data_IF_030492731928
#
_entry.id   IF_030492731928
#
_cell.length_a   1.000
_cell.length_b   1.000
_cell.length_c   1.000
_cell.angle_alpha   90.00
_cell.angle_beta   90.00
_cell.angle_gamma   90.00
#
_symmetry.space_group_name_H-M   'P 1'
#
loop_
_entity.id
_entity.type
_entity.pdbx_description
1 polymer ?
#
# COMPACT_ATOMS: atom_id res chain seq x y z
N UNK A 1 -28.00 -4.94 1.09
CA UNK A 1 -26.77 -4.17 1.46
C UNK A 1 -27.28 -3.31 0.40
N UNK A 2 -28.40 -2.28 0.75
CA UNK A 2 -28.75 -1.13 -0.30
C UNK A 2 -28.59 0.06 -0.05
N UNK A 3 -28.14 0.33 1.36
CA UNK A 3 -28.39 1.80 1.85
C UNK A 3 -26.91 2.44 2.61
N UNK A 4 -25.47 1.19 2.26
CA UNK A 4 -24.87 1.75 3.14
C UNK A 4 -24.03 3.06 1.93
N UNK A 5 -23.59 3.95 2.55
CA UNK A 5 -22.40 5.03 1.71
C UNK A 5 -21.30 4.44 1.47
N UNK A 6 -20.97 4.80 0.22
CA UNK A 6 -19.54 4.48 -0.04
C UNK A 6 -18.70 4.61 0.64
N UNK A 7 -18.37 5.78 1.39
CA UNK A 7 -17.57 6.19 2.22
C UNK A 7 -17.51 5.32 3.77
N UNK A 8 -18.51 4.40 4.20
CA UNK A 8 -18.40 4.13 5.18
C UNK A 8 -18.66 2.02 4.48
N UNK A 9 -18.53 1.80 3.60
CA UNK A 9 -18.10 0.51 2.90
C UNK A 9 -16.27 0.64 2.98
N UNK A 10 -16.45 1.98 2.41
CA UNK A 10 -14.71 1.83 2.35
C UNK A 10 -13.78 1.97 3.79
N UNK A 11 -14.52 2.67 4.54
CA UNK A 11 -13.88 2.51 5.51
C UNK A 11 -14.02 1.44 6.28
N UNK A 12 -15.34 0.50 6.22
CA UNK A 12 -15.03 -0.98 6.94
C UNK A 12 -14.45 -1.75 5.77
N UNK A 13 -14.10 -1.78 4.62
CA UNK A 13 -13.41 -2.97 4.27
C UNK A 13 -11.95 -2.22 4.29
N UNK A 14 -11.05 -1.11 4.59
CA UNK A 14 -10.36 -0.56 5.05
C UNK A 14 -9.76 -1.56 6.44
N UNK A 15 -10.48 -2.25 7.23
CA UNK A 15 -10.57 -2.72 8.33
C UNK A 15 -9.74 -4.54 7.96
N UNK A 16 -10.49 -4.94 6.76
CA UNK A 16 -10.56 -6.18 5.83
C UNK A 16 -8.89 -6.45 5.92
N UNK A 17 -8.71 -7.99 6.15
CA UNK A 17 -6.91 -8.52 5.66
C UNK A 17 -6.81 -8.30 4.19
N UNK A 18 -5.74 -8.15 3.85
CA UNK A 18 -5.38 -8.43 2.04
C UNK A 18 -5.58 -9.07 1.80
N UNK A 19 -6.52 -10.49 1.89
CA UNK A 19 -7.00 -11.88 1.57
C UNK A 19 -8.26 -11.55 1.37
N UNK A 20 -9.08 -10.70 2.66
CA UNK A 20 -10.31 -11.11 2.83
C UNK A 20 -10.96 -9.63 1.74
N UNK A 21 -10.24 -8.72 1.69
CA UNK A 21 -9.93 -7.29 1.05
C UNK A 21 -10.63 -7.99 -0.92
N UNK A 22 -9.84 -8.73 -1.20
CA UNK A 22 -9.34 -9.58 -2.49
C UNK A 22 -10.65 -10.65 -2.45
N UNK A 23 -11.14 -11.30 -1.58
CA UNK A 23 -12.44 -12.09 -1.76
C UNK A 23 -13.33 -11.19 -2.00
N UNK A 24 -13.70 -10.32 -0.95
CA UNK A 24 -15.01 -9.30 -1.12
C UNK A 24 -15.07 -8.68 -2.65
N UNK A 25 -14.00 -8.21 -3.12
CA UNK A 25 -13.98 -7.58 -4.78
C UNK A 25 -14.44 -8.68 -5.64
N UNK A 26 -14.45 -9.78 -5.41
CA UNK A 26 -14.76 -11.09 -5.90
C UNK A 26 -16.14 -11.22 -5.72
N UNK A 27 -16.93 -11.14 -4.89
CA UNK A 27 -18.43 -11.40 -4.89
C UNK A 27 -19.32 -10.31 -5.03
N UNK A 28 -19.06 -9.34 -5.74
CA UNK A 28 -20.45 -8.81 -6.80
C UNK A 28 -19.58 -7.60 -7.27
N UNK A 29 -20.07 -7.07 -8.44
CA UNK A 29 -19.58 -5.96 -9.33
C UNK A 29 -19.30 -4.81 -8.55
N UNK A 30 -20.63 -4.38 -7.81
CA UNK A 30 -20.18 -3.21 -7.30
C UNK A 30 -18.97 -2.79 -5.88
N UNK A 31 -18.67 -4.03 -5.66
CA UNK A 31 -17.41 -4.52 -4.49
C UNK A 31 -16.36 -4.12 -5.72
N UNK A 32 -16.05 -5.14 -6.26
CA UNK A 32 -15.42 -4.58 -7.06
C UNK A 32 -15.07 -3.41 -8.04
N UNK A 33 -15.96 -2.43 -8.30
CA UNK A 33 -15.82 -1.10 -8.16
C UNK A 33 -15.05 -0.36 -7.34
N UNK A 34 -15.75 -0.68 -6.24
CA UNK A 34 -15.53 0.40 -4.85
C UNK A 34 -14.21 0.01 -4.64
N UNK A 35 -13.35 -1.36 -4.49
CA UNK A 35 -12.12 -1.88 -4.11
C UNK A 35 -11.34 -1.65 -5.04
N UNK A 36 -11.40 -1.51 -6.22
CA UNK A 36 -10.05 -0.94 -7.72
C UNK A 36 -10.46 0.35 -8.23
N UNK A 37 -11.71 1.32 -7.28
CA UNK A 37 -11.63 2.55 -8.08
C UNK A 37 -10.34 3.37 -7.97
N UNK A 38 -10.05 4.60 -8.85
CA UNK A 38 -8.47 5.00 -8.86
C UNK A 38 -8.51 6.13 -7.76
N UNK A 39 -9.74 6.06 -6.81
CA UNK A 39 -9.77 6.87 -5.79
C UNK A 39 -9.70 6.04 -4.37
N UNK A 40 -9.99 5.42 -5.06
CA UNK A 40 -9.94 4.26 -3.61
C UNK A 40 -8.56 3.83 -2.62
N UNK A 41 -8.17 4.61 -1.56
CA UNK A 41 -7.19 4.70 -0.92
C UNK A 41 -6.84 2.97 -0.24
N UNK A 42 -7.79 1.86 -0.45
CA UNK A 42 -7.76 0.80 0.55
C UNK A 42 -6.28 0.05 -0.04
N UNK A 43 -6.35 -0.24 -1.15
CA UNK A 43 -4.89 -0.98 -1.61
C UNK A 43 -3.48 -0.10 -1.14
N UNK A 44 -3.73 1.59 -1.42
CA UNK A 44 -2.67 2.17 -1.03
C UNK A 44 -2.36 1.95 0.55
N UNK A 45 -3.01 1.99 1.52
CA UNK A 45 -3.20 1.81 2.59
C UNK A 45 -2.70 0.45 3.27
N UNK A 46 -3.24 -0.62 2.54
CA UNK A 46 -2.51 -1.98 2.68
C UNK A 46 -1.14 -2.04 2.55
N UNK A 47 -0.49 -1.20 1.33
CA UNK A 47 0.67 -1.48 0.89
C UNK A 47 1.63 -0.82 2.05
N UNK A 48 1.07 0.45 2.37
CA UNK A 48 1.90 1.34 3.63
C UNK A 48 2.12 0.35 4.71
N UNK A 49 0.84 -0.41 5.38
CA UNK A 49 0.85 -1.29 6.31
C UNK A 49 1.52 -2.01 6.37
N UNK A 50 1.61 -3.15 5.29
CA UNK A 50 2.30 -4.60 4.63
C UNK A 50 4.17 -3.90 4.48
N UNK A 51 4.20 -2.82 4.60
CA UNK A 51 5.64 -2.13 4.03
C UNK A 51 5.96 -2.23 5.43
N UNK A 52 5.56 -1.23 6.33
CA UNK A 52 5.85 -0.87 7.60
C UNK A 52 5.71 -1.65 8.61
N UNK A 53 4.87 -3.11 8.33
CA UNK A 53 5.26 -4.48 9.23
C UNK A 53 6.67 -5.29 8.92
N UNK A 54 7.16 -4.86 7.79
CA UNK A 54 8.23 -5.88 7.12
C UNK A 54 9.71 -5.17 7.13
N UNK A 55 9.59 -4.02 7.00
CA UNK A 55 10.83 -2.93 6.67
C UNK A 55 10.41 -1.97 7.77
N UNK A 56 11.49 -1.14 7.11
CA UNK A 56 10.90 0.59 8.32
C UNK A 56 9.92 1.45 7.91
N UNK A 57 9.44 1.96 8.85
CA UNK A 57 8.77 3.12 8.32
C UNK A 57 8.89 4.46 7.18
N UNK A 58 7.96 4.23 6.14
CA UNK A 58 7.70 5.29 5.11
C UNK A 58 7.18 6.92 5.93
N UNK A 59 7.97 7.61 5.09
CA UNK A 59 7.99 9.25 5.93
C UNK A 59 6.44 9.56 5.02
N UNK A 60 5.44 9.98 5.63
CA UNK A 60 4.09 10.54 5.14
C UNK A 60 4.43 11.41 4.85
N UNK A 61 5.34 12.49 5.27
CA UNK A 61 5.41 13.72 4.53
C UNK A 61 5.53 14.03 3.30
N UNK A 62 6.22 12.66 2.72
CA UNK A 62 6.87 12.44 1.25
C UNK A 62 6.08 12.13 0.52
N UNK A 63 5.64 12.16 -0.85
CA UNK A 63 5.17 12.20 -1.63
C UNK A 63 5.79 10.86 -2.45
N UNK A 64 4.77 9.41 -2.26
CA UNK A 64 4.99 8.06 -2.88
C UNK A 64 4.65 8.67 -4.11
N UNK A 65 5.69 8.56 -4.86
CA UNK A 65 5.81 8.71 -6.18
C UNK A 65 5.65 7.15 -6.95
N UNK A 66 4.42 7.01 -7.68
CA UNK A 66 4.55 5.63 -8.64
C UNK A 66 5.70 5.53 -9.60
N UNK A 67 6.25 4.54 -10.18
CA UNK A 67 7.26 4.66 -11.32
C UNK A 67 5.88 4.50 -12.25
N UNK A 68 6.42 5.56 -13.39
CA UNK A 68 5.91 5.28 -14.82
C UNK A 68 5.54 3.62 -15.32
N UNK A 69 6.85 3.27 -15.15
CA UNK A 69 6.81 1.64 -15.74
C UNK A 69 5.71 1.00 -15.01
N UNK A 70 5.71 1.10 -13.93
CA UNK A 70 4.35 0.67 -13.17
C UNK A 70 3.16 1.05 -13.30
N UNK A 71 2.93 2.17 -13.68
CA UNK A 71 1.64 2.97 -14.14
C UNK A 71 1.48 2.02 -15.65
N UNK A 72 2.23 2.17 -16.27
CA UNK A 72 2.13 1.34 -17.86
C UNK A 72 1.79 -0.13 -17.92
N UNK A 73 2.43 -0.72 -16.80
CA UNK A 73 1.60 -2.28 -16.66
C UNK A 73 0.46 -2.63 -15.85
N UNK A 74 0.33 -1.87 -15.11
CA UNK A 74 -0.91 -1.58 -13.97
C UNK A 74 -2.12 -0.97 -14.57
N UNK A 75 -1.94 -0.04 -15.24
CA UNK A 75 -2.99 1.07 -15.55
C UNK A 75 -3.28 2.11 -14.70
N UNK A 76 -3.51 1.93 -13.37
CA UNK A 76 -4.36 2.00 -12.71
C UNK A 76 -3.26 2.48 -10.96
N UNK A 77 -3.30 3.33 -10.28
CA UNK A 77 -2.62 3.37 -9.01
C UNK A 77 -3.08 2.79 -8.28
N UNK A 78 -4.25 2.09 -7.67
CA UNK A 78 -4.94 1.34 -7.57
C UNK A 78 -4.57 -0.43 -7.41
N UNK A 79 -4.35 -0.42 -8.78
CA UNK A 79 -4.00 -1.80 -9.33
C UNK A 79 -2.69 -1.82 -9.21
N UNK A 80 -1.41 -0.72 -9.04
CA UNK A 80 -0.23 -0.45 -8.80
C UNK A 80 0.03 -1.05 -7.38
N UNK A 81 -0.44 -0.29 -6.61
CA UNK A 81 -0.70 -0.77 -5.17
C UNK A 81 -0.72 -2.47 -4.54
N UNK A 82 -1.94 -2.57 -5.37
CA UNK A 82 -2.87 -3.94 -4.97
C UNK A 82 -1.13 -5.17 -5.51
N UNK A 83 -0.82 -4.74 -6.75
CA UNK A 83 0.80 -5.61 -6.97
C UNK A 83 1.68 -5.20 -6.07
N UNK A 84 2.03 -4.40 -5.43
CA UNK A 84 3.29 -3.99 -4.75
C UNK A 84 2.80 -4.50 -3.30
N UNK A 85 1.61 -4.74 -2.72
CA UNK A 85 1.31 -5.20 -1.65
C UNK A 85 1.32 -6.56 -1.51
N UNK A 86 0.92 -7.41 -2.72
CA UNK A 86 1.28 -8.88 -2.59
C UNK A 86 2.78 -9.10 -2.85
N UNK A 87 3.66 -8.05 -3.63
CA UNK A 87 5.01 -8.46 -3.62
C UNK A 87 6.06 -7.67 -2.36
N UNK A 88 5.29 -6.98 -1.65
CA UNK A 88 6.29 -6.81 -0.24
C UNK A 88 6.46 -8.48 0.63
N UNK A 89 8.20 -7.70 0.39
CA UNK A 89 8.96 -8.60 1.27
C UNK A 89 9.78 -7.95 2.31
N UNK A 90 10.29 -8.88 3.35
CA UNK A 90 10.73 -8.31 3.75
C UNK A 90 12.51 -7.88 3.79
N UNK A 91 12.90 -6.87 3.60
CA UNK A 91 14.03 -6.07 2.85
C UNK A 91 15.46 -7.02 4.08
N UNK A 92 16.43 -7.14 3.12
CA UNK A 92 17.32 -7.23 3.73
C UNK A 92 18.20 -6.19 4.74
N UNK A 93 18.62 -6.56 5.78
CA UNK A 93 19.06 -5.47 6.66
C UNK A 93 19.96 -4.24 6.48
N UNK A 94 20.77 -4.66 5.18
CA UNK A 94 21.25 -3.64 4.99
C UNK A 94 20.74 -2.38 3.83
N UNK A 95 19.05 -2.87 3.10
CA UNK A 95 18.48 -2.41 3.03
C UNK A 95 18.14 -0.65 3.20
N UNK A 96 17.90 -1.13 4.49
CA UNK A 96 17.55 0.00 5.30
C UNK A 96 19.22 1.49 5.59
N UNK A 97 19.12 2.06 4.94
CA UNK A 97 20.25 3.36 5.23
C UNK A 97 20.30 4.03 5.87
N UNK A 98 18.67 4.46 7.13
CA UNK A 98 19.20 4.87 8.74
C UNK A 98 19.87 3.43 9.53
N UNK A 99 19.58 2.34 9.16
CA UNK A 99 19.99 1.34 10.16
C UNK A 99 21.82 1.03 9.67
N UNK A 100 22.20 1.06 8.41
CA UNK A 100 23.35 0.94 8.06
C UNK A 100 24.28 1.86 8.58
N UNK A 101 23.60 3.63 8.21
CA UNK A 101 24.34 4.41 8.85
C UNK A 101 24.70 4.55 10.19
N UNK A 102 23.77 4.39 10.72
CA UNK A 102 23.80 3.60 12.89
C UNK A 102 24.47 2.41 12.79
N UNK A 103 24.88 1.30 12.20
CA UNK A 103 25.68 0.12 12.24
C UNK A 103 26.80 0.62 11.68
N UNK A 104 27.28 0.96 10.40
CA UNK A 104 28.59 1.66 9.91
C UNK A 104 29.11 3.17 10.74
N UNK A 105 28.85 3.56 12.12
CA UNK A 105 29.20 4.14 12.79
C UNK A 105 28.95 5.56 12.19
N UNK A 106 28.27 5.63 11.04
CA UNK A 106 28.69 7.06 10.47
C UNK A 106 27.36 7.90 10.87
N UNK A 107 27.89 8.90 11.09
CA UNK A 107 27.18 10.00 12.24
C UNK A 107 26.56 10.69 10.82
N UNK A 108 25.02 11.38 10.77
CA UNK A 108 24.18 11.80 9.51
C UNK A 108 24.98 13.15 9.54
N UNK A 109 26.10 13.45 8.00
CA UNK A 109 26.16 14.46 7.99
C UNK A 109 25.30 15.02 6.73
N UNK A 110 24.54 15.82 7.82
CA UNK A 110 23.79 16.98 6.70
C UNK A 110 21.99 16.57 7.31
N UNK A 111 21.74 18.02 8.09
CA UNK A 111 20.67 18.44 8.63
C UNK A 111 19.65 19.68 7.62
#
# INVERSE_FOLDING_TARGET
MQHLPTDAFLHVAGYLGVRDLKAISMTCHSFSKLVHHDESTLWKDHFYRRWNRFNFALDLSLPCVMSELLRQQCHTDSASYRFLTHLVQRLPAYADVDHTHTKAGHVPQHR
#
